data_IF_354928117658
#
_entry.id   IF_354928117658
#
_cell.length_a   1.000
_cell.length_b   1.000
_cell.length_c   1.000
_cell.angle_alpha   90.00
_cell.angle_beta   90.00
_cell.angle_gamma   90.00
#
_symmetry.space_group_name_H-M   'P 1'
#
loop_
_entity.id
_entity.type
_entity.pdbx_description
1 polymer ?
#
# COMPACT_ATOMS: atom_id res chain seq x y z
N UNK A 1 27.45 14.04 -16.12
CA UNK A 1 28.33 14.32 -14.93
C UNK A 1 27.21 14.85 -13.87
N UNK A 2 26.09 15.59 -14.68
CA UNK A 2 25.03 16.43 -13.40
C UNK A 2 23.66 15.25 -12.51
N UNK A 3 23.67 14.27 -13.56
CA UNK A 3 22.41 13.04 -13.03
C UNK A 3 22.65 12.55 -11.94
N UNK A 4 24.17 11.78 -11.60
CA UNK A 4 24.98 11.51 -10.48
C UNK A 4 24.55 12.18 -9.12
N UNK A 5 24.95 13.04 -8.96
CA UNK A 5 24.99 14.21 -7.93
C UNK A 5 23.49 14.74 -7.80
N UNK A 6 22.31 14.66 -8.71
CA UNK A 6 20.80 14.86 -7.92
C UNK A 6 20.61 13.37 -7.79
N UNK A 7 21.06 12.09 -7.44
CA UNK A 7 20.77 10.92 -6.93
C UNK A 7 21.16 10.83 -5.48
N UNK A 8 22.73 11.29 -5.51
CA UNK A 8 22.98 11.45 -4.03
C UNK A 8 22.50 12.39 -3.26
N UNK A 9 22.27 13.74 -3.84
CA UNK A 9 21.54 14.45 -3.02
C UNK A 9 20.07 14.11 -2.90
N UNK A 10 19.05 13.61 -3.71
CA UNK A 10 18.04 13.35 -3.10
C UNK A 10 18.21 11.63 -2.22
N UNK A 11 18.89 11.11 -2.16
CA UNK A 11 19.24 10.16 -0.95
C UNK A 11 19.58 10.80 0.27
N UNK A 12 20.21 11.56 0.13
CA UNK A 12 20.98 12.62 1.53
C UNK A 12 19.55 13.48 1.51
N UNK A 13 18.20 14.06 1.05
CA UNK A 13 17.41 14.10 1.87
C UNK A 13 16.17 13.69 2.95
N UNK A 14 16.04 13.85 3.87
CA UNK A 14 14.98 13.31 4.48
C UNK A 14 13.69 13.83 4.13
N UNK A 15 13.37 14.29 3.26
CA UNK A 15 12.47 14.77 2.76
C UNK A 15 12.13 14.04 1.11
N UNK A 16 10.72 13.63 0.92
CA UNK A 16 10.63 12.92 -0.82
C UNK A 16 9.29 14.09 -0.80
N UNK A 17 8.88 14.35 -1.95
CA UNK A 17 7.97 14.62 -3.10
C UNK A 17 6.90 13.89 -3.45
N UNK A 18 7.07 12.48 -3.00
CA UNK A 18 6.07 11.24 -3.20
C UNK A 18 4.52 11.69 -2.76
N UNK A 19 4.33 11.73 -1.69
CA UNK A 19 2.63 11.98 -1.38
C UNK A 19 2.31 12.99 -1.80
N UNK A 20 2.89 14.06 -2.93
CA UNK A 20 1.99 14.40 -4.10
C UNK A 20 1.11 14.06 -4.38
N UNK A 21 1.37 12.80 -4.78
CA UNK A 21 1.13 12.05 -6.09
C UNK A 21 0.41 10.60 -5.65
N UNK A 22 0.38 10.28 -4.39
CA UNK A 22 -0.26 9.28 -3.90
C UNK A 22 -1.69 9.18 -3.44
N UNK A 23 -2.38 8.20 -3.99
CA UNK A 23 -3.40 8.03 -3.77
C UNK A 23 -4.43 7.45 -2.32
N UNK A 24 -5.08 7.93 -1.88
CA UNK A 24 -5.34 7.04 -0.55
C UNK A 24 -5.80 5.87 -0.43
N UNK A 25 -6.41 5.09 -1.26
CA UNK A 25 -6.73 3.93 -1.79
C UNK A 25 -6.90 2.96 -0.65
N UNK A 26 -8.52 3.37 -0.35
CA UNK A 26 -8.66 2.60 1.22
C UNK A 26 -9.17 1.76 0.95
N UNK A 27 -10.07 1.17 0.15
CA UNK A 27 -10.84 0.34 -0.17
C UNK A 27 -10.44 -1.03 -0.68
N UNK A 28 -8.97 -0.85 -1.53
CA UNK A 28 -7.96 -1.60 -2.10
C UNK A 28 -7.37 -2.26 -1.13
N UNK A 29 -6.52 -1.09 -0.01
CA UNK A 29 -6.09 -1.47 1.15
C UNK A 29 -6.63 -2.59 2.18
N UNK A 30 -8.05 -1.90 2.21
CA UNK A 30 -8.92 -2.40 2.82
C UNK A 30 -9.21 -4.16 2.69
N UNK A 31 -9.19 -4.37 1.26
CA UNK A 31 -9.22 -6.01 0.51
C UNK A 31 -7.80 -6.44 0.38
N UNK A 32 -6.59 -5.71 0.46
CA UNK A 32 -5.19 -6.19 0.49
C UNK A 32 -5.63 -7.19 1.88
N UNK A 33 -5.62 -6.14 2.88
CA UNK A 33 -5.41 -6.50 4.25
C UNK A 33 -6.57 -7.54 4.83
N UNK A 34 -7.29 -7.96 4.22
CA UNK A 34 -8.54 -9.00 4.42
C UNK A 34 -7.64 -10.35 4.03
N UNK A 35 -7.47 -9.86 2.53
CA UNK A 35 -6.67 -11.47 2.07
C UNK A 35 -5.28 -11.53 2.70
N UNK A 36 -4.48 -10.68 3.82
CA UNK A 36 -3.30 -10.88 4.61
C UNK A 36 -4.03 -11.41 6.06
N UNK A 37 -4.99 -11.68 6.24
CA UNK A 37 -5.90 -11.83 7.40
C UNK A 37 -6.45 -13.47 7.16
N UNK A 38 -6.36 -14.15 5.63
CA UNK A 38 -6.86 -15.06 5.28
C UNK A 38 -5.52 -16.36 5.47
N UNK A 39 -4.48 -15.48 5.50
CA UNK A 39 -2.65 -16.16 5.60
C UNK A 39 -2.31 -16.55 4.79
N UNK A 40 -2.63 -15.35 3.49
CA UNK A 40 -1.98 -15.64 1.96
C UNK A 40 -0.59 -15.11 1.88
N UNK A 41 0.25 -15.42 1.08
CA UNK A 41 1.48 -14.49 0.78
C UNK A 41 1.40 -13.43 -0.22
N UNK A 42 2.35 -12.40 0.48
CA UNK A 42 2.33 -11.60 -0.28
C UNK A 42 2.35 -11.25 -2.44
N UNK A 43 2.74 -13.00 -2.97
CA UNK A 43 2.69 -13.19 -4.56
C UNK A 43 1.24 -13.92 -4.69
N UNK A 44 0.53 -14.66 -3.77
CA UNK A 44 -0.82 -14.83 -3.90
C UNK A 44 -1.74 -14.22 -4.07
N UNK A 45 -1.30 -13.28 -2.64
CA UNK A 45 -2.57 -11.98 -2.83
C UNK A 45 -2.68 -10.94 -4.42
N UNK A 46 -0.90 -10.78 -4.05
CA UNK A 46 -1.30 -10.11 -5.96
C UNK A 46 -1.94 -10.80 -6.85
N UNK A 47 -1.43 -11.64 -6.81
CA UNK A 47 -2.09 -12.92 -8.20
C UNK A 47 -3.60 -13.03 -8.06
N UNK A 48 -3.92 -12.83 -7.03
CA UNK A 48 -5.66 -13.18 -6.58
C UNK A 48 -6.04 -11.92 -6.79
N UNK A 49 -5.68 -10.62 -6.30
CA UNK A 49 -6.14 -9.46 -6.71
C UNK A 49 -6.42 -9.32 -8.39
N UNK A 50 -4.96 -9.76 -8.99
CA UNK A 50 -4.88 -9.24 -10.56
C UNK A 50 -6.01 -10.54 -11.16
N UNK A 51 -6.27 -11.76 -10.89
CA UNK A 51 -7.12 -12.93 -11.11
C UNK A 51 -8.34 -12.80 -11.24
N UNK A 52 -8.96 -12.09 -10.16
CA UNK A 52 -10.24 -12.23 -9.50
C UNK A 52 -10.46 -10.46 -10.10
N UNK A 53 -9.77 -9.53 -10.26
CA UNK A 53 -9.72 -7.94 -10.67
C UNK A 53 -11.19 -7.23 -9.39
N UNK A 54 -10.12 -7.76 -8.25
CA UNK A 54 -10.65 -7.41 -6.97
C UNK A 54 -10.31 -5.36 -7.05
N UNK A 55 -9.98 -4.75 -7.69
CA UNK A 55 -9.71 -3.49 -7.38
C UNK A 55 -10.61 -3.12 -8.33
N UNK A 56 -11.14 -4.04 -9.37
CA UNK A 56 -11.87 -3.38 -10.46
C UNK A 56 -11.47 -2.29 -11.29
N UNK A 57 -10.48 -2.75 -12.11
CA UNK A 57 -9.13 -1.87 -12.62
C UNK A 57 -8.68 -2.15 -14.16
N UNK A 58 -9.03 -1.44 -15.13
CA UNK A 58 -8.62 -1.70 -16.27
C UNK A 58 -7.74 -2.42 -16.94
N UNK A 59 -6.95 -2.37 -16.35
CA UNK A 59 -5.46 -3.26 -16.96
C UNK A 59 -4.75 -3.86 -15.99
N UNK A 60 -4.30 -5.06 -16.10
CA UNK A 60 -3.25 -5.89 -14.92
C UNK A 60 -2.48 -5.20 -14.38
N UNK A 61 -2.08 -3.79 -15.28
CA UNK A 61 -0.72 -3.44 -15.21
C UNK A 61 -0.98 -2.35 -14.16
N UNK A 62 -1.98 -1.52 -13.71
CA UNK A 62 -2.86 -1.36 -12.80
C UNK A 62 -2.49 -1.45 -11.92
N UNK A 63 -3.52 -2.79 -11.57
CA UNK A 63 -3.52 -3.97 -10.25
C UNK A 63 -2.39 -4.35 -9.62
N UNK A 64 -1.62 -5.26 -10.61
CA UNK A 64 -0.45 -5.56 -10.33
C UNK A 64 0.52 -4.01 -9.21
N UNK A 65 0.28 -2.72 -9.99
CA UNK A 65 1.11 -1.75 -9.28
C UNK A 65 0.62 -1.23 -8.02
N UNK A 66 -0.73 -1.25 -7.98
CA UNK A 66 -2.03 -1.10 -6.97
C UNK A 66 -1.66 -1.66 -5.60
N UNK A 67 -1.75 -3.41 -6.30
CA UNK A 67 -1.37 -4.51 -5.17
C UNK A 67 0.14 -4.44 -4.31
N UNK A 68 0.76 -3.94 -5.00
CA UNK A 68 2.14 -3.52 -4.30
C UNK A 68 2.54 -2.46 -3.35
N UNK A 69 1.28 -1.14 -4.00
CA UNK A 69 1.42 -0.09 -2.78
C UNK A 69 0.63 -0.48 -1.52
N UNK A 70 0.04 -1.07 -1.70
CA UNK A 70 -1.04 -1.74 -1.38
C UNK A 70 -0.37 -2.62 0.01
N UNK A 71 -0.06 -3.53 -0.21
CA UNK A 71 1.30 -4.13 0.40
C UNK A 71 2.33 -3.66 1.12
N UNK A 72 3.17 -2.70 0.45
CA UNK A 72 3.79 -2.01 0.53
C UNK A 72 3.36 -1.07 2.07
N UNK A 73 2.16 -0.70 2.41
CA UNK A 73 1.65 0.77 2.90
C UNK A 73 1.35 -0.13 4.13
N UNK A 74 1.04 -2.13 4.59
CA UNK A 74 0.49 -2.81 5.42
C UNK A 74 2.03 -3.26 5.69
N UNK A 75 2.96 -3.31 4.69
CA UNK A 75 4.20 -4.08 5.78
C UNK A 75 4.37 -3.40 6.81
N UNK A 76 4.38 -1.59 5.89
CA UNK A 76 5.16 -0.76 6.93
C UNK A 76 3.97 -0.29 8.41
N UNK A 77 3.46 -1.36 8.37
CA UNK A 77 2.83 -1.10 9.58
C UNK A 77 3.68 -1.71 10.84
N UNK A 78 4.24 -2.69 10.19
CA UNK A 78 5.04 -4.14 11.16
C UNK A 78 3.77 -4.57 12.84
N UNK A 79 2.82 -4.34 12.55
CA UNK A 79 1.41 -5.03 12.97
C UNK A 79 0.44 -5.75 12.87
N UNK A 80 0.76 -6.74 13.23
CA UNK A 80 -0.71 -7.65 12.57
C UNK A 80 -1.86 -7.22 13.20
N UNK A 81 -1.95 -6.68 14.33
CA UNK A 81 -3.46 -6.12 15.03
C UNK A 81 -3.78 -5.09 14.63
N UNK A 82 -3.26 -3.83 13.54
CA UNK A 82 -3.44 -3.14 13.16
C UNK A 82 -3.84 -3.60 11.58
N UNK A 83 -3.71 -4.49 11.18
CA UNK A 83 -3.90 -4.83 9.72
C UNK A 83 -5.08 -5.18 9.63
N UNK A 84 -5.21 -6.45 10.93
CA UNK A 84 -6.66 -6.88 11.43
C UNK A 84 -7.81 -6.01 11.30
N UNK A 85 -7.11 -4.58 12.15
CA UNK A 85 -8.18 -3.76 12.38
C UNK A 85 -8.44 -3.07 11.49
N UNK A 86 -7.71 -2.96 9.87
CA UNK A 86 -8.23 -2.14 8.97
C UNK A 86 -8.97 -3.06 8.03
N UNK A 87 -8.93 -4.30 8.40
CA UNK A 87 -9.86 -5.61 7.66
C UNK A 87 -11.74 -5.35 8.52
N UNK A 88 -11.24 -5.13 9.45
CA UNK A 88 -12.75 -5.61 10.23
C UNK A 88 -13.69 -4.07 10.89
N UNK A 89 -12.41 -3.80 11.21
CA UNK A 89 -13.26 -2.03 12.10
C UNK A 89 -13.80 -1.47 11.08
N UNK A 90 -14.88 -0.30 11.57
CA UNK A 90 -15.88 0.58 11.07
C UNK A 90 -14.78 1.22 10.01
N UNK A 91 -15.21 1.88 9.00
CA UNK A 91 -14.36 2.67 7.96
C UNK A 91 -13.84 3.78 8.86
N UNK A 92 -14.40 4.29 9.82
CA UNK A 92 -13.80 4.99 10.00
C UNK A 92 -12.23 5.11 11.00
N UNK A 93 -12.41 4.14 11.76
CA UNK A 93 -11.15 3.71 12.31
C UNK A 93 -10.58 3.27 11.34
N UNK A 94 -10.79 2.23 10.73
CA UNK A 94 -9.68 2.01 9.44
C UNK A 94 -9.41 3.03 8.57
N UNK A 95 -10.24 3.81 8.09
CA UNK A 95 -9.27 4.75 7.19
C UNK A 95 -8.15 5.80 8.39
N UNK A 96 -8.11 6.19 9.80
CA UNK A 96 -7.50 6.51 10.36
C UNK A 96 -6.09 5.76 10.58
N UNK A 97 -6.30 4.29 10.62
CA UNK A 97 -4.81 2.96 10.41
C UNK A 97 -4.84 3.30 8.97
N UNK A 98 -5.74 3.21 8.19
CA UNK A 98 -4.87 3.32 6.68
C UNK A 98 -3.89 4.65 6.36
N UNK A 99 -4.60 6.03 6.91
CA UNK A 99 -4.00 7.17 6.60
C UNK A 99 -2.52 7.11 7.50
N UNK A 100 -2.56 6.40 9.39
CA UNK A 100 -1.19 6.46 9.31
C UNK A 100 -0.11 5.72 8.51
N UNK A 101 -0.72 4.36 8.44
CA UNK A 101 0.15 3.29 7.24
C UNK A 101 0.79 4.24 6.11
N UNK A 102 0.06 5.07 5.62
CA UNK A 102 0.66 6.21 4.75
C UNK A 102 1.72 7.04 4.82
N UNK A 103 1.67 7.64 6.15
CA UNK A 103 2.37 8.59 6.87
C UNK A 103 3.72 8.24 7.42
N UNK A 104 3.37 6.35 7.33
CA UNK A 104 4.95 5.91 8.20
C UNK A 104 5.50 5.59 6.87
N UNK A 105 5.32 5.42 5.84
CA UNK A 105 5.59 5.23 4.72
C UNK A 105 6.63 6.12 3.86
N UNK A 106 6.05 7.37 3.94
CA UNK A 106 6.68 8.70 2.87
C UNK A 106 7.21 9.49 4.26
#
# INVERSE_FOLDING_TARGET
MFEKDKRTLRAASPYSAVITREQFLFYEVRTTAKLICEGLCDDEIAERIVKENLFQYPTERSLKSMARTCLHRLKVLEDRSLVKAIATQPSSTAKQICLYAMMRQY
#
